data_IF_541020131341
#
_entry.id   IF_541020131341
#
_cell.length_a   1.000
_cell.length_b   1.000
_cell.length_c   1.000
_cell.angle_alpha   90.00
_cell.angle_beta   90.00
_cell.angle_gamma   90.00
#
_symmetry.space_group_name_H-M   'P 1'
#
loop_
_entity.id
_entity.type
_entity.pdbx_description
1 polymer ?
#
# COMPACT_ATOMS: atom_id res chain seq x y z
N UNK A 1 -17.17 -11.97 -14.80
CA UNK A 1 -15.92 -12.14 -13.89
C UNK A 1 -15.30 -10.22 -14.42
N UNK A 2 -15.85 -9.39 -13.16
CA UNK A 2 -15.86 -8.50 -13.10
C UNK A 2 -13.81 -7.95 -13.81
N UNK A 3 -13.81 -7.17 -14.70
CA UNK A 3 -12.69 -6.56 -15.76
C UNK A 3 -12.49 -5.27 -14.89
N UNK A 4 -11.85 -5.62 -13.84
CA UNK A 4 -11.69 -4.29 -12.58
C UNK A 4 -10.33 -3.06 -13.72
N UNK A 5 -9.55 -3.75 -14.32
CA UNK A 5 -8.74 -3.14 -15.21
C UNK A 5 -9.39 -2.14 -16.51
N UNK A 6 -10.80 -2.30 -16.55
CA UNK A 6 -11.23 -1.47 -17.46
C UNK A 6 -12.59 -0.60 -16.88
N UNK A 7 -12.32 -1.01 -15.99
CA UNK A 7 -13.21 -0.03 -14.46
C UNK A 7 -12.43 1.24 -14.18
N UNK A 8 -11.04 0.88 -13.61
CA UNK A 8 -10.14 1.33 -13.63
C UNK A 8 -10.03 2.52 -14.54
N UNK A 9 -9.76 2.04 -15.95
CA UNK A 9 -9.42 2.87 -17.21
C UNK A 9 -10.51 3.99 -17.46
N UNK A 10 -11.90 3.13 -17.29
CA UNK A 10 -12.72 4.19 -17.39
C UNK A 10 -13.11 5.31 -16.21
N UNK A 11 -12.81 5.12 -14.95
CA UNK A 11 -12.92 5.72 -14.00
C UNK A 11 -11.47 7.31 -14.26
N UNK A 12 -10.15 6.54 -14.83
CA UNK A 12 -9.35 7.56 -15.11
C UNK A 12 -9.61 8.83 -15.93
N UNK A 13 -10.38 7.77 -17.56
CA UNK A 13 -10.42 8.47 -18.46
C UNK A 13 -11.89 9.79 -18.05
N UNK A 14 -12.97 9.54 -16.92
CA UNK A 14 -13.63 10.16 -16.31
C UNK A 14 -13.45 11.61 -15.67
N UNK A 15 -12.01 11.38 -15.56
CA UNK A 15 -11.19 12.59 -14.55
C UNK A 15 -10.58 13.25 -15.34
N UNK A 16 -11.30 14.82 -14.60
CA UNK A 16 -10.86 16.34 -15.57
C UNK A 16 -9.76 17.02 -14.97
N UNK A 17 -9.20 16.53 -13.66
CA UNK A 17 -8.06 16.85 -12.93
C UNK A 17 -7.18 15.32 -12.22
N UNK A 18 -5.79 15.81 -11.86
CA UNK A 18 -5.28 14.73 -10.78
C UNK A 18 -5.44 14.57 -9.66
N UNK A 19 -6.82 13.87 -9.31
CA UNK A 19 -6.80 13.98 -7.69
C UNK A 19 -5.71 13.49 -6.96
N UNK A 20 -5.68 13.78 -5.63
CA UNK A 20 -4.95 12.90 -4.63
C UNK A 20 -4.99 11.68 -4.37
N UNK A 21 -4.56 10.81 -4.13
CA UNK A 21 -4.46 9.36 -3.88
C UNK A 21 -3.38 8.63 -2.93
N UNK A 22 -3.66 7.87 -1.79
CA UNK A 22 -3.42 7.63 -0.77
C UNK A 22 -3.19 6.00 -1.04
N UNK A 23 -2.18 5.23 -1.70
CA UNK A 23 -1.75 3.76 -2.06
C UNK A 23 -1.03 3.32 -0.86
N UNK A 24 -1.93 2.12 -0.41
CA UNK A 24 -0.99 1.34 0.57
C UNK A 24 0.05 0.33 -0.47
N UNK A 25 1.29 0.75 0.15
CA UNK A 25 1.92 -0.45 -0.43
C UNK A 25 2.89 -1.74 0.81
N UNK A 26 2.60 -2.79 0.69
CA UNK A 26 3.29 -3.90 1.59
C UNK A 26 4.49 -4.52 1.13
N UNK A 27 4.85 -4.09 -0.06
CA UNK A 27 6.26 -4.58 -0.44
C UNK A 27 6.78 -4.01 -1.61
N UNK A 28 8.64 -3.65 -1.99
CA UNK A 28 8.84 -3.20 -3.09
C UNK A 28 8.54 -3.08 -4.14
N UNK A 29 8.58 -4.25 -4.58
CA UNK A 29 8.63 -4.92 -5.93
C UNK A 29 7.07 -5.13 -6.41
N UNK A 30 6.09 -5.19 -5.51
CA UNK A 30 4.49 -5.17 -6.09
C UNK A 30 4.01 -4.56 -5.92
N UNK A 31 4.16 -3.12 -5.79
CA UNK A 31 3.73 -1.47 -6.24
C UNK A 31 4.24 -0.88 -7.48
N UNK A 32 5.30 -1.22 -7.98
CA UNK A 32 5.92 -1.08 -9.09
C UNK A 32 5.22 -0.42 -10.12
N UNK A 33 4.53 -1.50 -10.89
CA UNK A 33 4.22 -1.09 -12.23
C UNK A 33 2.74 -0.42 -11.31
N UNK A 34 2.04 -0.87 -10.60
CA UNK A 34 0.80 -0.14 -9.97
C UNK A 34 0.78 1.20 -9.82
N UNK A 35 1.74 1.52 -8.62
CA UNK A 35 2.58 3.01 -9.31
C UNK A 35 3.05 3.62 -10.01
N UNK A 36 3.71 3.52 -11.07
CA UNK A 36 4.10 3.68 -12.19
C UNK A 36 2.54 3.77 -13.40
N UNK A 37 1.44 3.43 -13.13
CA UNK A 37 0.36 3.67 -14.11
C UNK A 37 -0.18 4.47 -13.35
N UNK A 38 -0.19 4.40 -12.09
CA UNK A 38 -1.32 5.96 -11.46
C UNK A 38 -0.66 6.65 -11.39
N UNK A 39 0.22 6.81 -11.32
CA UNK A 39 1.11 8.31 -11.17
C UNK A 39 1.38 8.78 -12.38
N UNK A 40 0.87 8.69 -13.63
CA UNK A 40 0.67 9.08 -14.73
C UNK A 40 -1.01 10.39 -14.45
N UNK A 41 -1.87 9.76 -13.63
CA UNK A 41 -3.35 10.03 -13.39
C UNK A 41 -3.59 10.55 -12.10
N UNK A 42 -2.83 10.42 -10.85
CA UNK A 42 -2.82 11.24 -9.64
C UNK A 42 -1.86 11.65 -8.99
N UNK A 43 -1.97 12.57 -8.36
CA UNK A 43 -0.75 13.32 -7.00
C UNK A 43 -0.95 12.18 -5.79
N UNK A 44 0.07 11.04 -5.89
CA UNK A 44 0.20 9.82 -4.86
C UNK A 44 0.86 10.29 -3.31
N UNK A 45 0.06 9.88 -2.72
CA UNK A 45 0.99 9.28 -1.24
C UNK A 45 0.87 8.17 -1.36
N UNK A 46 1.89 7.24 -0.76
CA UNK A 46 2.43 6.05 -0.77
C UNK A 46 2.33 5.67 0.62
N UNK A 47 1.62 5.09 1.22
CA UNK A 47 2.04 4.62 3.00
C UNK A 47 2.61 3.47 2.86
N UNK A 48 3.59 3.35 3.32
CA UNK A 48 4.81 1.97 3.44
C UNK A 48 4.33 1.15 5.07
N UNK A 49 3.43 0.25 5.04
CA UNK A 49 3.47 -0.07 6.45
C UNK A 49 2.72 -1.67 6.35
N UNK A 50 4.00 -2.58 6.69
CA UNK A 50 3.64 -3.92 6.65
C UNK A 50 4.01 -4.61 8.48
N UNK A 51 3.51 -5.12 8.99
CA UNK A 51 3.29 -5.52 10.67
C UNK A 51 4.20 -6.86 10.29
N UNK A 52 4.06 -7.60 9.23
CA UNK A 52 4.62 -9.13 9.01
C UNK A 52 5.75 -9.43 8.54
N UNK A 53 6.81 -8.28 8.62
CA UNK A 53 8.28 -8.13 8.15
C UNK A 53 8.89 -8.15 9.82
N UNK A 54 8.92 -9.32 9.79
CA UNK A 54 9.51 -9.27 11.41
C UNK A 54 10.64 -8.80 12.00
N UNK A 55 11.69 -8.88 10.19
CA UNK A 55 12.95 -8.81 10.40
C UNK A 55 13.64 -6.98 9.96
N UNK A 56 13.82 -6.64 11.15
CA UNK A 56 14.10 -4.94 10.54
C UNK A 56 15.25 -4.68 9.66
N UNK A 57 16.25 -5.23 9.43
CA UNK A 57 17.03 -5.51 8.10
C UNK A 57 16.08 -5.09 6.84
N UNK A 58 15.32 -6.10 7.11
CA UNK A 58 14.01 -6.51 5.43
C UNK A 58 13.24 -5.25 5.24
N UNK A 59 12.81 -4.98 6.69
CA UNK A 59 11.83 -3.92 6.53
C UNK A 59 12.43 -2.66 5.96
N UNK A 60 13.47 -2.09 6.52
CA UNK A 60 14.67 -1.49 6.21
C UNK A 60 14.60 -1.39 4.49
N UNK A 61 15.30 -2.09 4.57
CA UNK A 61 15.74 -3.10 2.77
C UNK A 61 14.35 -2.12 1.93
N UNK A 62 13.57 -3.10 2.27
CA UNK A 62 11.96 -3.26 1.19
C UNK A 62 11.32 -1.25 1.41
N UNK A 63 11.25 -0.79 2.54
CA UNK A 63 11.27 0.53 2.44
C UNK A 63 11.88 1.61 1.63
N UNK A 64 13.66 0.92 2.01
CA UNK A 64 14.76 2.21 1.21
C UNK A 64 14.56 1.96 -0.41
N UNK A 65 14.38 0.44 -0.60
CA UNK A 65 14.23 0.50 -2.04
C UNK A 65 13.04 1.04 -3.15
N UNK A 66 11.72 1.04 -2.05
CA UNK A 66 10.26 1.63 -2.48
C UNK A 66 10.80 3.73 -2.33
N UNK A 67 11.62 4.34 -1.26
CA UNK A 67 12.07 5.69 -1.53
C UNK A 67 12.92 5.59 -2.68
N UNK A 68 14.01 4.79 -3.16
CA UNK A 68 15.21 4.87 -4.11
C UNK A 68 13.92 5.00 -5.31
N UNK A 69 13.12 4.17 -5.58
CA UNK A 69 11.97 4.02 -6.52
C UNK A 69 11.28 5.03 -7.20
N UNK A 70 10.87 5.91 -6.19
CA UNK A 70 10.08 6.76 -5.85
C UNK A 70 11.17 8.44 -6.64
N UNK A 71 12.24 8.66 -5.83
CA UNK A 71 13.29 9.14 -6.15
C UNK A 71 13.99 9.17 -7.67
N UNK A 72 14.22 7.86 -8.04
CA UNK A 72 14.69 7.68 -9.50
C UNK A 72 13.79 7.95 -10.79
N UNK A 73 12.86 7.83 -10.56
CA UNK A 73 11.93 7.88 -11.61
C UNK A 73 11.05 9.24 -11.79
N UNK A 74 11.07 9.34 -13.17
CA UNK A 74 10.24 10.98 -13.54
C UNK A 74 9.01 10.55 -13.55
N UNK A 75 8.25 10.57 -12.60
CA UNK A 75 6.77 10.75 -12.63
C UNK A 75 6.22 12.05 -13.37
N UNK A 76 5.03 11.70 -13.56
CA UNK A 76 4.04 13.11 -14.31
C UNK A 76 3.64 13.71 -13.08
N UNK A 77 3.39 13.79 -12.08
CA UNK A 77 2.93 13.71 -10.64
C UNK A 77 3.42 13.51 -9.75
N UNK A 78 3.72 14.53 -8.34
CA UNK A 78 4.65 14.42 -7.30
C UNK A 78 3.95 12.48 -6.69
N UNK A 79 5.24 12.07 -6.52
CA UNK A 79 4.77 11.36 -6.07
C UNK A 79 5.09 11.29 -4.35
N UNK A 80 4.90 10.88 -3.33
CA UNK A 80 5.39 11.06 -1.98
C UNK A 80 5.30 9.62 -1.49
N UNK A 81 5.81 9.93 0.56
CA UNK A 81 6.10 8.62 1.02
C UNK A 81 5.50 8.49 2.27
N UNK A 82 4.91 8.21 2.81
CA UNK A 82 4.51 8.02 4.43
C UNK A 82 5.21 6.53 4.89
N UNK A 83 6.12 6.51 6.21
CA UNK A 83 6.51 5.16 6.79
C UNK A 83 5.87 5.28 7.83
N UNK A 84 4.87 3.72 7.75
CA UNK A 84 4.30 3.40 9.00
C UNK A 84 4.99 2.70 10.18
N UNK A 85 4.36 2.86 11.26
CA UNK A 85 5.54 2.70 12.32
C UNK A 85 6.08 0.89 12.19
N UNK A 86 6.88 0.69 12.34
CA UNK A 86 7.88 -0.43 12.60
C UNK A 86 7.10 -1.02 13.86
N UNK A 87 6.10 -1.97 13.87
CA UNK A 87 5.61 -2.70 14.82
C UNK A 87 5.27 -4.62 14.55
N UNK A 88 6.08 -4.97 14.40
CA UNK A 88 6.15 -6.81 14.13
C UNK A 88 4.93 -7.10 15.54
N UNK A 89 4.96 -6.63 16.68
CA UNK A 89 4.69 -7.32 18.12
C UNK A 89 3.34 -7.15 17.77
N UNK A 90 2.28 -6.39 16.61
CA UNK A 90 1.17 -6.50 16.31
C UNK A 90 0.53 -7.38 15.54
N UNK A 91 1.87 -8.17 14.80
CA UNK A 91 1.62 -9.03 13.88
C UNK A 91 1.72 -10.27 15.14
N UNK A 92 2.73 -10.71 15.55
CA UNK A 92 3.07 -11.62 16.52
C UNK A 92 1.77 -11.83 17.36
N UNK A 93 0.67 -11.00 17.85
CA UNK A 93 0.31 -10.92 19.11
C UNK A 93 -1.37 -10.94 18.19
N UNK A 94 -1.56 -11.11 16.80
CA UNK A 94 -2.99 -11.20 16.13
C UNK A 94 -2.74 -12.79 15.34
N UNK A 95 -1.37 -13.39 15.52
CA UNK A 95 -0.45 -14.08 15.17
C UNK A 95 -0.69 -15.55 15.68
N UNK A 96 -1.07 -15.25 17.36
CA UNK A 96 -0.89 -16.20 18.53
C UNK A 96 -2.01 -17.23 18.34
N UNK A 97 -1.81 -18.45 18.68
CA UNK A 97 -2.30 -19.21 18.59
C UNK A 97 -3.05 -19.59 16.99
N UNK A 98 -2.75 -18.95 15.67
CA UNK A 98 -2.37 -19.49 14.82
C UNK A 98 -1.69 -19.74 13.60
N UNK A 99 -0.81 -20.44 14.70
CA UNK A 99 0.89 -20.48 14.15
C UNK A 99 0.61 -21.64 12.78
N UNK A 100 -0.06 -22.49 13.00
CA UNK A 100 -0.06 -23.67 12.18
C UNK A 100 -1.49 -23.46 10.79
N UNK A 101 -2.07 -22.34 10.92
CA UNK A 101 -2.38 -21.85 9.89
C UNK A 101 -1.33 -21.77 8.27
N UNK A 102 -1.72 -22.43 7.72
CA UNK A 102 -1.29 -22.11 6.35
C UNK A 102 -1.28 -21.23 5.64
N UNK A 103 -0.60 -20.46 4.73
CA UNK A 103 -0.28 -18.77 4.20
C UNK A 103 -1.49 -19.38 2.93
N UNK A 104 -2.61 -18.07 3.06
CA UNK A 104 -3.95 -18.13 2.40
C UNK A 104 -4.85 -18.42 3.31
N UNK A 105 -4.74 -18.71 4.67
CA UNK A 105 -5.66 -19.30 5.28
C UNK A 105 -6.07 -17.76 6.51
N UNK A 106 -6.71 -18.17 7.31
CA UNK A 106 -7.62 -16.91 7.96
C UNK A 106 -6.51 -15.87 8.65
N UNK A 107 -5.38 -16.25 9.06
CA UNK A 107 -3.94 -15.63 9.65
C UNK A 107 -3.78 -14.31 8.51
N UNK A 108 -3.88 -14.55 6.49
CA UNK A 108 -3.42 -13.84 6.06
C UNK A 108 -4.74 -12.62 5.84
N UNK A 109 -5.98 -12.95 6.15
CA UNK A 109 -7.16 -12.28 6.25
C UNK A 109 -7.25 -10.86 7.03
N UNK A 110 -6.41 -11.18 8.51
CA UNK A 110 -6.41 -10.88 9.13
C UNK A 110 -5.26 -9.90 9.51
N UNK A 111 -4.01 -10.37 8.62
CA UNK A 111 -3.11 -9.30 8.11
C UNK A 111 -3.08 -8.28 7.14
N UNK A 112 -4.27 -8.77 6.23
CA UNK A 112 -4.44 -7.59 5.47
C UNK A 112 -5.35 -6.60 6.20
N UNK A 113 -6.55 -7.01 7.02
CA UNK A 113 -6.96 -6.33 7.91
C UNK A 113 -6.90 -5.18 8.32
N UNK A 114 -5.91 -5.88 9.32
CA UNK A 114 -4.29 -5.00 10.19
C UNK A 114 -3.64 -3.45 9.04
N UNK A 115 -3.73 -3.85 8.25
CA UNK A 115 -2.93 -2.89 6.85
C UNK A 115 -4.12 -2.08 6.24
N UNK A 116 -4.90 -2.70 6.40
CA UNK A 116 -6.04 -1.30 5.81
C UNK A 116 -6.96 -0.77 6.30
N UNK A 117 -7.04 -0.78 8.03
CA UNK A 117 -7.23 -0.30 8.57
C UNK A 117 -6.15 0.54 9.21
N UNK A 118 -5.39 0.30 9.71
CA UNK A 118 -4.24 1.17 9.39
C UNK A 118 -4.13 2.41 8.17
N UNK A 119 -4.49 1.93 7.40
CA UNK A 119 -4.78 2.90 5.95
C UNK A 119 -5.75 3.88 6.00
N UNK A 120 -6.76 3.25 6.05
CA UNK A 120 -7.72 4.24 6.61
C UNK A 120 -8.09 5.13 7.59
N UNK A 121 -7.11 4.59 8.91
CA UNK A 121 -6.98 5.38 9.79
C UNK A 121 -6.28 6.58 9.44
N UNK A 122 -4.82 6.27 8.75
CA UNK A 122 -3.77 7.44 7.93
C UNK A 122 -5.00 8.81 7.29
N UNK A 123 -5.63 7.82 6.57
CA UNK A 123 -6.71 8.83 5.79
C UNK A 123 -7.74 9.89 6.20
N UNK A 124 -8.49 9.21 7.37
CA UNK A 124 -9.25 10.18 8.10
C UNK A 124 -8.46 11.46 8.92
N UNK A 125 -7.43 11.35 9.25
CA UNK A 125 -6.41 11.89 9.47
C UNK A 125 -5.36 12.71 8.49
N UNK A 126 -5.32 12.24 7.67
CA UNK A 126 -4.52 13.45 6.38
C UNK A 126 -5.90 13.87 5.52
N UNK A 127 -6.93 13.67 5.32
CA UNK A 127 -8.26 13.75 4.25
C UNK A 127 -7.75 13.60 3.17
N UNK A 128 -7.00 12.32 2.84
CA UNK A 128 -6.79 12.12 1.80
C UNK A 128 -8.02 11.03 0.85
N UNK A 129 -8.06 10.64 -0.37
CA UNK A 129 -9.06 9.68 -0.65
C UNK A 129 -8.53 8.33 -0.88
N UNK A 130 -8.64 7.74 -0.03
CA UNK A 130 -7.95 6.10 -0.32
C UNK A 130 -8.95 5.18 -1.26
N UNK A 131 -8.59 4.77 -2.25
CA UNK A 131 -9.17 3.74 -3.00
C UNK A 131 -8.49 2.34 -2.49
N UNK A 132 -9.08 1.78 -1.63
CA UNK A 132 -8.92 0.73 -0.99
C UNK A 132 -9.56 -0.46 -2.32
N UNK A 133 -8.35 -1.48 -3.06
CA UNK A 133 -9.06 -1.83 -3.60
C UNK A 133 -8.75 -3.12 -3.24
N UNK A 134 -10.10 -4.18 -3.18
CA UNK A 134 -9.97 -5.61 -2.91
C UNK A 134 -10.12 -6.56 -3.76
#
# INVERSE_FOLDING_TARGET
MTNYQLETDRIIASLDHAPTLLLHACCAPCSSYVLEYLAEHFNITVFFYNPNITEKEEYEKRKNELKRLIAEKPFRYPVKMIDGDYSPQIFFDMAKGMENIAEGGERCFLCYEIRLRETARLDKRTGLRVFLYH
#
